data_IF_912884075825
#
_entry.id   IF_912884075825
#
_cell.length_a   1.000
_cell.length_b   1.000
_cell.length_c   1.000
_cell.angle_alpha   90.00
_cell.angle_beta   90.00
_cell.angle_gamma   90.00
#
_symmetry.space_group_name_H-M   'P 1'
#
loop_
_entity.id
_entity.type
_entity.pdbx_description
1 polymer ?
#
# COMPACT_ATOMS: atom_id res chain seq x y z
N UNK A 1 -1.32 -1.82 -6.19
CA UNK A 1 -2.56 -1.16 -7.13
C UNK A 1 -2.80 -0.01 -5.57
N UNK A 2 -2.69 -0.36 -4.76
CA UNK A 2 -3.21 0.97 -3.75
C UNK A 2 -4.51 1.16 -3.47
N UNK A 3 -5.33 0.07 -3.73
CA UNK A 3 -7.19 0.12 -3.62
C UNK A 3 -7.31 -0.43 -1.72
N UNK A 4 -7.08 -1.33 -1.32
CA UNK A 4 -6.83 -2.04 -0.03
C UNK A 4 -6.43 -0.83 1.31
N UNK A 5 -5.47 0.05 1.08
CA UNK A 5 -5.03 1.08 1.30
C UNK A 5 -6.10 2.21 1.67
N UNK A 6 -6.70 2.81 0.22
CA UNK A 6 -7.60 3.84 0.23
C UNK A 6 -9.25 3.34 1.16
N UNK A 7 -9.25 2.00 0.91
CA UNK A 7 -10.65 1.68 1.74
C UNK A 7 -10.01 2.07 2.99
N UNK A 8 -9.16 1.45 3.18
CA UNK A 8 -8.49 1.51 4.82
C UNK A 8 -8.39 3.03 5.73
N UNK A 9 -8.10 3.77 4.62
CA UNK A 9 -7.76 5.26 5.16
C UNK A 9 -9.46 6.10 5.37
N UNK A 10 -9.98 5.50 3.95
CA UNK A 10 -11.77 6.78 3.94
C UNK A 10 -11.98 5.96 5.28
N UNK A 11 -11.73 4.52 5.65
CA UNK A 11 -13.13 4.39 7.20
C UNK A 11 -12.42 5.24 8.19
N UNK A 12 -10.83 5.33 8.24
CA UNK A 12 -10.46 6.09 9.22
C UNK A 12 -11.12 7.78 9.21
N UNK A 13 -11.06 8.19 8.07
CA UNK A 13 -11.64 9.70 7.54
C UNK A 13 -13.37 9.32 8.26
N UNK A 14 -14.09 8.96 7.49
CA UNK A 14 -15.33 8.85 8.19
C UNK A 14 -15.63 8.43 9.73
N UNK A 15 -14.48 7.99 10.59
CA UNK A 15 -14.85 8.17 11.50
C UNK A 15 -14.27 9.02 12.77
N UNK A 16 -13.70 9.95 11.71
CA UNK A 16 -13.69 11.13 12.18
C UNK A 16 -11.68 11.89 12.23
N UNK A 17 -11.14 10.74 11.71
CA UNK A 17 -9.78 10.90 11.87
C UNK A 17 -9.39 11.67 11.19
N UNK A 18 -8.55 13.15 11.46
CA UNK A 18 -8.00 14.32 10.30
C UNK A 18 -6.74 13.45 9.82
N UNK A 19 -7.04 13.70 8.30
CA UNK A 19 -6.42 12.81 7.43
C UNK A 19 -4.54 13.47 7.58
N UNK A 20 -4.26 14.19 7.67
CA UNK A 20 -3.18 14.74 8.26
C UNK A 20 -2.72 14.25 9.39
N UNK A 21 -3.23 13.55 10.32
CA UNK A 21 -2.62 12.50 11.29
C UNK A 21 -2.41 10.98 10.92
N UNK A 22 -2.54 10.90 9.72
CA UNK A 22 -2.66 9.54 9.52
C UNK A 22 -1.21 9.27 8.82
N UNK A 23 -0.46 7.98 8.97
CA UNK A 23 0.74 7.70 8.39
C UNK A 23 1.10 6.55 7.96
N UNK A 24 0.75 6.50 6.95
CA UNK A 24 0.43 4.88 5.98
C UNK A 24 2.49 4.42 6.50
N UNK A 25 2.04 3.19 6.99
CA UNK A 25 3.81 2.83 7.06
C UNK A 25 4.25 1.53 6.24
N UNK A 26 4.50 1.44 5.30
CA UNK A 26 4.91 -0.23 4.26
C UNK A 26 6.34 -0.48 3.89
N UNK A 27 5.96 -1.45 3.55
CA UNK A 27 7.82 -1.98 3.19
C UNK A 27 8.15 -2.08 1.70
N UNK A 28 7.42 -2.00 0.99
CA UNK A 28 7.49 -2.05 -0.51
C UNK A 28 6.00 -1.70 -1.29
N UNK A 29 6.24 -0.68 -1.80
CA UNK A 29 5.37 -0.11 -2.84
C UNK A 29 5.86 -0.10 -4.25
N UNK A 30 4.80 -0.39 -4.99
CA UNK A 30 4.74 0.28 -6.67
C UNK A 30 4.16 1.64 -6.97
N UNK A 31 4.81 2.19 -7.95
CA UNK A 31 4.79 3.80 -8.01
C UNK A 31 3.18 4.27 -8.20
N UNK A 32 2.44 3.24 -8.90
CA UNK A 32 0.96 3.20 -9.07
C UNK A 32 0.20 3.24 -7.91
N UNK A 33 0.35 2.54 -6.64
CA UNK A 33 -0.02 2.51 -5.19
C UNK A 33 0.16 4.12 -4.89
N UNK A 34 1.18 4.10 -4.86
CA UNK A 34 1.58 5.74 -4.14
C UNK A 34 0.79 6.48 -4.77
N UNK A 35 0.98 6.59 -6.02
CA UNK A 35 -0.09 7.72 -7.32
C UNK A 35 -1.06 7.71 -6.27
N UNK A 36 -1.98 6.44 -6.41
CA UNK A 36 -3.67 6.99 -6.02
C UNK A 36 -3.52 7.11 -4.84
N UNK A 37 -2.83 6.57 -3.64
CA UNK A 37 -2.95 7.15 -2.19
C UNK A 37 -2.65 8.76 -2.18
N UNK A 38 -1.52 8.95 -3.23
CA UNK A 38 -1.27 10.31 -2.78
C UNK A 38 -2.06 11.64 -3.18
N UNK A 39 -2.56 11.29 -4.79
CA UNK A 39 -3.84 11.99 -5.21
C UNK A 39 -4.77 12.06 -4.28
N UNK A 40 -5.29 11.03 -3.89
CA UNK A 40 -6.10 11.05 -2.90
C UNK A 40 -6.66 11.40 -1.78
N UNK A 41 -5.42 11.64 -0.91
CA UNK A 41 -5.04 11.79 0.89
C UNK A 41 -4.08 12.52 0.51
N UNK A 42 -3.76 14.09 0.05
CA UNK A 42 -2.87 14.73 -0.31
C UNK A 42 -2.36 15.00 0.92
N UNK A 43 -2.57 15.54 2.05
CA UNK A 43 -2.11 15.69 3.37
C UNK A 43 -1.81 14.28 4.73
N UNK A 44 -1.70 13.30 4.19
CA UNK A 44 -1.12 11.61 4.39
C UNK A 44 0.20 12.15 4.12
N UNK A 45 0.90 10.76 4.98
CA UNK A 45 1.83 10.91 4.86
C UNK A 45 1.97 9.23 4.86
N UNK A 46 2.96 8.78 3.85
CA UNK A 46 3.83 7.84 3.31
C UNK A 46 5.20 7.62 3.82
N UNK A 47 5.43 6.61 4.44
CA UNK A 47 6.77 6.00 4.69
C UNK A 47 6.72 4.66 4.35
N UNK A 48 8.04 4.36 3.72
CA UNK A 48 8.10 3.18 2.34
C UNK A 48 9.55 3.12 2.57
N UNK A 49 10.29 1.58 3.02
CA UNK A 49 11.61 1.38 2.83
C UNK A 49 11.99 1.02 1.46
N UNK A 50 10.82 0.85 0.14
CA UNK A 50 11.26 0.72 -1.09
C UNK A 50 10.17 0.82 -1.84
N UNK A 51 10.30 1.34 -2.88
CA UNK A 51 9.74 1.88 -4.37
C UNK A 51 10.38 1.01 -5.10
N UNK A 52 9.54 0.15 -6.01
CA UNK A 52 9.82 -1.26 -6.84
C UNK A 52 9.48 -0.36 -8.55
N UNK A 53 9.69 -0.99 -9.22
CA UNK A 53 9.43 -0.63 -10.56
C UNK A 53 8.30 -0.42 -11.32
N UNK A 54 7.22 -1.20 -10.59
CA UNK A 54 5.46 -1.38 -10.46
C UNK A 54 5.14 -2.45 -10.41
N UNK A 55 3.91 -2.62 -11.50
CA UNK A 55 3.00 -3.81 -11.01
C UNK A 55 2.99 -4.56 -12.15
N UNK A 56 2.99 -6.01 -12.33
CA UNK A 56 2.33 -6.55 -13.70
C UNK A 56 0.89 -6.98 -13.79
N UNK A 57 0.82 -7.66 -14.42
CA UNK A 57 -0.55 -8.04 -15.00
C UNK A 57 -1.72 -8.94 -13.85
N UNK A 58 -1.12 -9.45 -13.08
CA UNK A 58 -1.54 -9.81 -12.14
C UNK A 58 -1.96 -9.07 -10.78
N UNK A 59 -1.28 -7.71 -10.80
CA UNK A 59 -1.38 -6.31 -9.69
C UNK A 59 -0.15 -7.14 -8.84
N UNK A 60 0.76 -7.72 -8.98
CA UNK A 60 1.87 -8.03 -7.47
C UNK A 60 3.18 -6.68 -8.61
N UNK A 61 3.47 -6.18 -7.07
CA UNK A 61 4.61 -5.66 -7.23
C UNK A 61 6.03 -6.39 -7.83
N UNK A 62 6.50 -5.63 -8.80
CA UNK A 62 7.93 -6.24 -9.63
C UNK A 62 9.07 -5.46 -9.54
N UNK A 63 9.84 -5.94 -9.08
CA UNK A 63 10.67 -7.40 -9.14
C UNK A 63 9.44 -8.06 -7.69
N UNK A 64 9.79 -6.92 -6.79
CA UNK A 64 9.16 -7.72 -5.64
C UNK A 64 9.30 -8.48 -4.33
N UNK A 65 8.75 -9.13 -4.06
CA UNK A 65 8.99 -10.26 -2.63
C UNK A 65 7.70 -10.91 -3.32
N UNK A 66 7.00 -11.97 -3.94
CA UNK A 66 6.01 -12.98 -4.13
C UNK A 66 4.77 -11.91 -3.15
N UNK A 67 3.59 -13.21 -2.52
CA UNK A 67 2.88 -12.84 -1.78
C UNK A 67 3.13 -12.54 -0.48
N UNK A 68 3.70 -11.65 0.54
CA UNK A 68 3.80 -11.42 1.67
C UNK A 68 3.40 -12.11 2.81
N UNK A 69 1.71 -12.27 2.64
CA UNK A 69 1.18 -12.67 3.78
C UNK A 69 1.45 -14.53 3.62
N UNK A 70 1.72 -15.18 2.49
CA UNK A 70 2.12 -16.78 2.52
C UNK A 70 3.60 -17.09 3.08
N UNK A 71 4.42 -16.01 2.53
CA UNK A 71 6.04 -16.11 2.70
C UNK A 71 6.28 -15.95 4.44
N UNK A 72 5.17 -15.00 5.10
CA UNK A 72 5.40 -14.39 6.32
C UNK A 72 4.83 -15.43 7.13
N UNK A 73 3.63 -16.43 7.31
CA UNK A 73 3.13 -17.30 7.85
C UNK A 73 2.64 -18.35 7.26
N UNK A 74 3.64 -18.58 6.69
CA UNK A 74 4.41 -19.91 6.07
C UNK A 74 2.65 -21.20 5.11
N UNK A 75 2.02 -20.14 4.79
CA UNK A 75 0.93 -20.69 3.74
C UNK A 75 1.28 -20.51 2.46
N UNK A 76 2.04 -20.69 1.89
CA UNK A 76 2.52 -20.93 0.55
C UNK A 76 2.04 -22.21 0.36
N UNK A 77 1.34 -22.94 -0.53
CA UNK A 77 1.58 -24.30 -1.14
C UNK A 77 2.89 -24.60 -1.83
N UNK A 78 3.66 -25.71 -1.04
CA UNK A 78 4.49 -26.17 -2.23
C UNK A 78 4.62 -26.58 -3.30
#
# INVERSE_FOLDING_TARGET
TGNSAVQAINLLISKGVPEGNIIFLTLISAPQGVHVVCKKFPRLKIVTSEIENGLNEEFRVIPGMGEFGDRYFGTDDD
#
